data_IF_901992994531
#
_entry.id   IF_901992994531
#
_cell.length_a   1.000
_cell.length_b   1.000
_cell.length_c   1.000
_cell.angle_alpha   90.00
_cell.angle_beta   90.00
_cell.angle_gamma   90.00
#
_symmetry.space_group_name_H-M   'P 1'
#
loop_
_entity.id
_entity.type
_entity.pdbx_description
1 polymer ?
#
# COMPACT_ATOMS: atom_id res chain seq x y z
N UNK A 1 7.49 -19.45 -2.64
CA UNK A 1 7.59 -18.01 -2.06
C UNK A 1 7.31 -17.47 -1.08
N UNK A 2 5.75 -17.65 -0.81
CA UNK A 2 5.32 -17.24 1.04
C UNK A 2 6.00 -18.24 2.03
N UNK A 3 6.68 -19.48 1.84
CA UNK A 3 7.22 -20.19 2.72
C UNK A 3 8.92 -19.32 3.12
N UNK A 4 9.49 -18.60 1.67
CA UNK A 4 10.41 -18.29 1.82
C UNK A 4 10.53 -16.88 2.61
N UNK A 5 9.45 -15.89 2.13
CA UNK A 5 9.11 -14.59 2.92
C UNK A 5 8.79 -15.09 4.51
N UNK A 6 8.17 -15.83 4.75
CA UNK A 6 8.18 -16.34 6.32
C UNK A 6 10.04 -16.39 6.70
N UNK A 7 10.88 -17.63 5.98
CA UNK A 7 11.87 -17.53 6.08
C UNK A 7 12.55 -16.57 6.56
N UNK A 8 12.72 -16.10 5.53
CA UNK A 8 13.81 -14.72 5.87
C UNK A 8 12.77 -13.43 6.64
N UNK A 9 12.00 -13.36 7.31
CA UNK A 9 11.16 -12.95 7.83
C UNK A 9 11.81 -12.89 9.57
N UNK A 10 11.65 -14.11 9.82
CA UNK A 10 12.39 -14.60 10.99
C UNK A 10 13.83 -14.25 11.08
N UNK A 11 14.54 -14.80 9.72
CA UNK A 11 15.82 -14.52 10.28
C UNK A 11 16.10 -13.18 9.95
N UNK A 12 15.97 -12.06 9.60
CA UNK A 12 16.17 -10.94 9.54
C UNK A 12 15.00 -10.37 10.84
N UNK A 13 14.22 -10.51 10.97
CA UNK A 13 13.82 -10.30 12.63
C UNK A 13 12.86 -8.72 12.33
N UNK A 14 12.58 -8.92 10.51
CA UNK A 14 11.73 -7.85 10.56
C UNK A 14 10.38 -8.44 9.59
N UNK A 15 9.34 -7.79 9.38
CA UNK A 15 8.28 -7.43 8.82
C UNK A 15 8.66 -7.58 7.35
N UNK A 16 8.19 -8.50 6.68
CA UNK A 16 8.33 -8.56 4.92
C UNK A 16 6.91 -8.65 4.68
N UNK A 17 6.85 -7.72 3.20
CA UNK A 17 5.25 -7.46 2.14
C UNK A 17 5.69 -7.29 1.05
N UNK A 18 5.15 -7.76 0.09
CA UNK A 18 4.96 -7.44 -0.97
C UNK A 18 3.43 -8.58 -1.87
N UNK A 19 3.10 -8.36 -3.19
CA UNK A 19 2.36 -8.61 -4.06
C UNK A 19 2.76 -9.73 -4.96
N UNK A 20 1.48 -10.85 -4.70
CA UNK A 20 1.82 -11.90 -5.66
C UNK A 20 0.87 -12.67 -6.46
N UNK A 21 0.52 -13.42 -7.69
CA UNK A 21 -0.44 -14.21 -7.91
C UNK A 21 -0.65 -14.90 -6.95
N UNK A 22 -2.11 -15.53 -6.31
CA UNK A 22 -2.30 -16.11 -5.84
C UNK A 22 -3.56 -17.17 -6.26
N UNK A 23 -3.61 -19.00 -6.31
CA UNK A 23 -4.76 -19.48 -6.65
C UNK A 23 -5.39 -19.74 -5.20
N UNK A 24 -6.53 -19.71 -5.27
CA UNK A 24 -7.39 -20.17 -4.15
C UNK A 24 -8.68 -20.53 -4.56
N UNK A 25 -8.92 -22.11 -4.27
CA UNK A 25 -10.72 -22.31 -4.80
C UNK A 25 -10.45 -22.07 -6.08
N UNK A 26 -9.46 -22.32 -7.06
CA UNK A 26 -9.77 -22.10 -8.87
C UNK A 26 -9.98 -20.98 -8.77
N UNK A 27 -9.68 -19.26 -8.04
CA UNK A 27 -9.64 -18.03 -8.42
C UNK A 27 -7.94 -17.99 -8.16
N UNK A 28 -8.16 -17.01 -8.81
CA UNK A 28 -6.85 -16.11 -8.85
C UNK A 28 -6.50 -14.84 -8.33
N UNK A 29 -5.98 -14.21 -7.34
CA UNK A 29 -6.24 -13.19 -7.05
C UNK A 29 -4.41 -12.36 -6.84
N UNK A 30 -4.43 -11.21 -6.88
CA UNK A 30 -3.40 -10.29 -6.98
C UNK A 30 -3.31 -10.12 -5.53
N UNK A 31 -3.06 -10.67 -5.05
CA UNK A 31 -2.47 -10.97 -3.79
C UNK A 31 -1.50 -10.06 -2.97
N UNK A 32 -1.59 -9.41 -1.83
CA UNK A 32 -0.25 -8.63 -0.97
C UNK A 32 -0.23 -9.65 0.15
N UNK A 33 0.91 -10.00 0.84
CA UNK A 33 0.94 -11.11 1.58
C UNK A 33 2.24 -9.85 2.74
N UNK A 34 1.60 -10.54 3.84
CA UNK A 34 2.29 -9.70 5.33
C UNK A 34 3.30 -11.01 6.18
N UNK A 35 4.05 -11.24 6.04
CA UNK A 35 4.67 -12.10 7.12
C UNK A 35 5.73 -11.35 8.10
N UNK A 36 5.23 -11.66 9.29
CA UNK A 36 5.96 -11.52 10.38
C UNK A 36 6.83 -12.41 11.34
N UNK A 37 8.26 -12.10 11.68
CA UNK A 37 9.55 -13.01 12.32
C UNK A 37 9.22 -13.33 13.43
N UNK A 38 7.88 -13.38 13.91
CA UNK A 38 7.24 -14.27 14.62
C UNK A 38 6.38 -15.71 13.53
N UNK A 39 6.16 -15.61 12.68
CA UNK A 39 5.98 -16.93 11.46
C UNK A 39 4.14 -16.41 11.07
N UNK A 40 3.33 -15.52 11.85
CA UNK A 40 2.50 -15.32 11.33
C UNK A 40 2.12 -14.70 10.28
N UNK A 41 0.90 -14.84 9.58
CA UNK A 41 0.86 -14.54 7.99
C UNK A 41 -0.76 -13.82 8.21
N UNK A 42 -0.68 -12.86 7.42
CA UNK A 42 -2.04 -12.05 6.82
C UNK A 42 -1.98 -11.76 4.95
N UNK A 43 -2.71 -11.46 4.55
CA UNK A 43 -2.99 -11.22 3.40
C UNK A 43 -4.36 -9.84 2.83
N UNK A 44 -3.75 -9.50 1.91
CA UNK A 44 -4.87 -8.24 1.35
C UNK A 44 -4.93 -8.69 -0.44
N UNK A 45 -6.08 -8.94 -0.60
CA UNK A 45 -6.64 -9.14 -1.81
C UNK A 45 -7.24 -7.90 -2.71
N UNK A 46 -6.29 -7.78 -3.86
CA UNK A 46 -6.65 -6.50 -4.29
C UNK A 46 -7.87 -6.05 -5.14
N UNK A 47 -8.30 -4.98 -4.40
CA UNK A 47 -9.98 -4.69 -4.37
C UNK A 47 -9.96 -4.02 -5.79
N UNK A 48 -9.19 -3.06 -6.38
CA UNK A 48 -9.52 -2.54 -7.71
C UNK A 48 -9.02 -3.27 -8.88
N UNK A 49 -9.49 -3.95 -9.47
CA UNK A 49 -8.66 -4.48 -10.60
C UNK A 49 -8.90 -3.38 -11.94
N UNK A 50 -7.64 -3.49 -12.97
CA UNK A 50 -7.07 -2.69 -13.82
C UNK A 50 -7.88 -3.26 -14.53
N UNK A 51 -8.55 -2.75 -15.12
CA UNK A 51 -9.38 -3.16 -16.28
C UNK A 51 -8.92 -2.58 -17.73
N UNK A 52 -8.25 -1.60 -17.62
CA UNK A 52 -7.22 -1.37 -19.22
C UNK A 52 -5.99 -2.43 -19.28
N UNK A 53 -5.26 -3.42 -18.47
CA UNK A 53 -4.95 -4.74 -18.43
C UNK A 53 -5.92 -5.84 -18.35
N UNK A 54 -7.13 -5.73 -18.65
CA UNK A 54 -8.07 -7.05 -18.26
C UNK A 54 -7.94 -7.49 -16.89
N UNK A 55 -7.55 -7.01 -15.56
CA UNK A 55 -6.92 -7.72 -14.69
C UNK A 55 -8.68 -8.61 -14.17
N UNK A 56 -10.17 -7.75 -14.12
CA UNK A 56 -11.17 -8.36 -13.90
C UNK A 56 -11.37 -9.82 -14.93
N UNK A 57 -10.70 -10.06 -15.84
CA UNK A 57 -10.76 -11.48 -16.58
C UNK A 57 -10.11 -12.79 -15.97
N UNK A 58 -9.27 -12.10 -15.54
CA UNK A 58 -8.48 -13.04 -14.75
C UNK A 58 -8.24 -13.31 -13.57
N UNK A 59 -8.17 -12.10 -12.49
CA UNK A 59 -8.45 -12.13 -11.31
C UNK A 59 -9.51 -11.75 -10.20
N UNK A 60 -9.89 -12.49 -9.13
CA UNK A 60 -11.24 -11.95 -8.01
C UNK A 60 -10.36 -11.03 -7.37
N UNK A 61 -11.43 -9.73 -7.43
CA UNK A 61 -11.22 -8.75 -6.23
C UNK A 61 -11.68 -9.04 -5.02
N UNK A 62 -10.87 -8.67 -3.96
CA UNK A 62 -10.72 -8.58 -2.27
C UNK A 62 -11.98 -7.88 -2.37
N UNK A 63 -12.18 -8.14 -0.70
CA UNK A 63 -13.70 -7.48 -0.07
C UNK A 63 -13.18 -6.48 1.12
N UNK A 64 -12.14 -7.06 2.03
CA UNK A 64 -11.80 -6.11 2.94
C UNK A 64 -10.31 -6.04 2.59
N UNK A 65 -10.17 -5.10 3.83
CA UNK A 65 -8.77 -4.09 3.91
C UNK A 65 -8.32 -4.99 4.98
N UNK A 66 -6.88 -5.18 4.90
CA UNK A 66 -6.01 -5.42 5.67
C UNK A 66 -5.62 -4.24 6.78
N UNK A 67 -5.75 -4.50 8.25
CA UNK A 67 -5.01 -3.74 8.69
C UNK A 67 -4.22 -4.62 9.72
N UNK A 68 -3.03 -4.28 9.64
CA UNK A 68 -1.84 -4.84 10.81
C UNK A 68 -1.18 -4.18 11.45
N UNK A 69 -0.70 -4.75 12.92
CA UNK A 69 -0.12 -4.20 13.66
C UNK A 69 1.47 -4.51 13.72
N UNK A 70 2.21 -3.81 13.78
CA UNK A 70 3.45 -3.85 13.78
C UNK A 70 4.11 -2.93 15.10
N UNK A 71 4.82 -3.65 16.24
CA UNK A 71 5.49 -2.50 17.09
C UNK A 71 4.61 -1.18 17.60
N UNK A 72 2.81 -1.40 17.80
CA UNK A 72 2.39 0.03 18.21
C UNK A 72 2.14 0.87 16.83
N UNK A 73 1.97 0.49 15.54
CA UNK A 73 2.20 1.20 14.57
C UNK A 73 0.79 0.28 14.08
N UNK A 74 -0.51 1.08 13.50
CA UNK A 74 -1.33 0.13 12.56
C UNK A 74 -0.85 0.79 11.23
N UNK A 75 -0.77 -0.60 10.28
CA UNK A 75 -0.83 -0.23 8.76
C UNK A 75 -1.77 -0.86 8.15
N UNK A 76 -1.77 -0.11 7.18
CA UNK A 76 -2.66 -0.67 5.84
C UNK A 76 -2.08 -0.79 4.59
N UNK A 77 -1.68 -1.81 4.34
CA UNK A 77 -1.28 -2.25 2.91
C UNK A 77 -2.01 -2.38 2.04
N UNK A 78 -2.20 -1.98 0.86
CA UNK A 78 -2.89 -1.54 -0.59
C UNK A 78 -2.07 -1.81 -1.74
N UNK A 79 -2.80 -2.83 -2.55
CA UNK A 79 -1.78 -2.50 -4.05
C UNK A 79 -2.38 -1.89 -5.34
N UNK A 80 -1.20 -1.45 -5.84
CA UNK A 80 -1.61 -0.21 -7.09
C UNK A 80 -2.71 0.32 -7.51
N UNK A 81 -3.14 -0.28 -8.60
CA UNK A 81 -4.36 0.61 -8.60
C UNK A 81 -5.51 0.93 -7.74
N UNK A 82 -5.41 0.66 -6.76
CA UNK A 82 -6.42 0.96 -4.97
C UNK A 82 -5.42 2.41 -4.72
N UNK A 83 -4.63 3.23 -4.75
CA UNK A 83 -4.35 4.51 -5.10
C UNK A 83 -5.27 5.65 -5.62
N UNK A 84 -5.87 4.81 -6.60
CA UNK A 84 -6.99 6.16 -7.09
C UNK A 84 -8.17 5.90 -6.32
N UNK A 85 -8.65 5.36 -5.67
CA UNK A 85 -9.61 4.89 -4.81
C UNK A 85 -9.25 5.34 -3.39
N UNK A 86 -10.05 6.84 -3.48
CA UNK A 86 -9.64 7.75 -1.82
C UNK A 86 -10.82 7.17 -0.80
N UNK A 87 -11.95 6.67 -1.57
CA UNK A 87 -12.87 5.85 -0.50
C UNK A 87 -12.46 4.70 0.17
N UNK A 88 -11.77 4.02 -0.49
CA UNK A 88 -11.05 2.69 -0.42
C UNK A 88 -9.80 2.81 0.69
N UNK A 89 -9.23 3.86 0.66
CA UNK A 89 -8.11 4.51 1.27
C UNK A 89 -8.05 5.20 2.57
N UNK A 90 -9.44 5.80 2.81
CA UNK A 90 -9.89 6.24 3.88
C UNK A 90 -9.87 6.26 5.36
N UNK A 91 -8.96 6.64 6.11
CA UNK A 91 -7.96 6.17 7.55
C UNK A 91 -9.21 6.44 8.16
N UNK A 92 -10.18 7.21 8.61
CA UNK A 92 -10.90 7.80 9.88
C UNK A 92 -10.13 7.36 10.88
N UNK A 93 -9.47 6.98 11.13
CA UNK A 93 -8.42 7.01 12.06
C UNK A 93 -8.20 5.20 12.43
N UNK A 94 -8.33 4.55 11.13
CA UNK A 94 -8.41 3.06 11.50
C UNK A 94 -6.81 2.75 11.58
N UNK A 95 -5.36 3.59 10.51
CA UNK A 95 -4.41 2.98 10.77
C UNK A 95 -3.42 4.62 10.67
N UNK A 96 -2.21 4.41 10.84
CA UNK A 96 -1.55 5.51 10.92
C UNK A 96 -0.11 5.05 9.62
N UNK A 97 -0.24 4.38 9.04
CA UNK A 97 0.69 3.82 7.98
C UNK A 97 -0.27 3.50 6.61
N UNK A 98 0.04 4.16 5.82
CA UNK A 98 -0.45 3.59 4.50
C UNK A 98 0.48 3.37 3.30
N UNK A 99 0.61 1.82 3.10
CA UNK A 99 1.27 1.43 2.30
C UNK A 99 1.03 0.95 0.85
N UNK A 100 1.84 0.94 0.00
CA UNK A 100 1.41 0.73 -1.50
C UNK A 100 2.94 0.00 -2.03
N UNK A 101 2.12 -1.15 -2.76
CA UNK A 101 3.24 -2.21 -3.75
C UNK A 101 2.63 -2.00 -5.18
N UNK A 102 3.37 -1.49 -5.79
CA UNK A 102 3.00 -1.50 -7.93
C UNK A 102 4.16 -2.26 -8.15
N UNK A 103 3.18 -2.08 -9.73
CA UNK A 103 3.61 -1.96 -10.81
C UNK A 103 2.92 -0.22 -11.60
N UNK A 104 3.17 0.22 -11.35
CA UNK A 104 2.69 1.96 -12.13
C UNK A 104 3.62 2.24 -12.80
N UNK A 105 3.08 2.39 -14.55
CA UNK A 105 3.89 2.70 -15.44
C UNK A 105 4.66 4.35 -15.12
N UNK A 106 5.66 4.21 -15.85
CA UNK A 106 6.34 5.70 -16.07
C UNK A 106 5.42 7.09 -16.74
N UNK A 107 4.47 6.42 -17.83
CA UNK A 107 3.82 7.10 -18.38
C UNK A 107 2.59 7.77 -17.32
N UNK A 108 2.47 6.89 -16.17
CA UNK A 108 1.22 7.80 -15.60
C UNK A 108 2.58 8.17 -13.96
N UNK A 109 3.80 8.85 -13.78
CA UNK A 109 4.54 8.78 -12.80
C UNK A 109 3.66 10.25 -12.26
N UNK A 110 3.39 10.88 -12.78
CA UNK A 110 2.23 12.06 -12.00
C UNK A 110 1.55 11.79 -11.29
N UNK A 111 1.04 10.77 -11.54
CA UNK A 111 -0.96 10.47 -10.74
C UNK A 111 -0.24 9.77 -9.81
N UNK A 112 0.63 8.96 -9.68
CA UNK A 112 1.66 8.19 -8.66
C UNK A 112 2.03 8.99 -7.48
N UNK A 113 2.80 10.26 -7.97
CA UNK A 113 3.40 10.64 -6.89
C UNK A 113 2.47 11.48 -6.49
N UNK A 114 1.70 12.09 -7.21
CA UNK A 114 0.60 13.30 -6.35
C UNK A 114 -0.50 12.52 -5.86
N UNK A 115 -0.77 11.67 -6.06
CA UNK A 115 -1.80 10.70 -5.07
C UNK A 115 -1.24 9.87 -4.23
N UNK A 116 0.05 9.75 -3.82
CA UNK A 116 0.51 9.05 -2.60
C UNK A 116 0.03 10.58 -1.74
N UNK A 117 1.05 11.56 -2.53
CA UNK A 117 0.93 12.85 -1.17
C UNK A 117 -0.71 13.22 -1.07
N UNK A 118 -1.36 13.12 -2.26
CA UNK A 118 -2.85 13.16 -1.14
C UNK A 118 -3.12 12.53 -0.40
N UNK A 119 -3.30 11.23 -0.48
CA UNK A 119 -3.37 9.76 0.54
C UNK A 119 -3.09 10.73 1.81
N UNK A 120 -1.74 10.81 1.88
CA UNK A 120 -0.86 10.96 2.87
C UNK A 120 -1.50 12.65 3.58
N UNK A 121 -1.82 13.24 3.08
CA UNK A 121 -2.63 14.63 3.58
C UNK A 121 -3.95 14.26 3.96
N UNK A 122 -4.68 13.73 3.05
CA UNK A 122 -6.18 13.83 3.62
C UNK A 122 -6.57 12.77 4.76
N UNK A 123 -5.37 11.90 4.97
CA UNK A 123 -5.86 10.87 6.27
C UNK A 123 -5.06 11.09 7.29
N UNK A 124 -4.27 12.11 7.26
CA UNK A 124 -3.20 12.23 8.08
C UNK A 124 -2.80 11.44 8.72
N UNK A 125 -1.74 10.61 7.59
CA UNK A 125 -0.92 9.51 7.77
C UNK A 125 0.65 9.17 6.85
N UNK A 126 1.46 8.86 7.86
CA UNK A 126 2.41 8.24 6.84
C UNK A 126 2.32 7.57 5.65
N UNK A 127 2.95 7.84 4.26
CA UNK A 127 2.51 7.13 3.00
C UNK A 127 3.79 6.37 2.36
N UNK A 128 3.45 4.77 2.29
CA UNK A 128 4.77 4.47 1.31
C UNK A 128 4.38 3.69 0.27
N UNK A 129 5.02 4.36 -1.03
CA UNK A 129 4.78 3.88 -2.08
C UNK A 129 6.04 3.02 -2.61
N UNK A 130 6.16 1.84 -2.88
CA UNK A 130 7.07 1.21 -3.49
C UNK A 130 6.66 0.29 -4.84
N UNK A 131 7.25 0.83 -6.01
CA UNK A 131 6.86 0.83 -7.64
C UNK A 131 7.94 0.36 -7.68
N UNK A 132 7.71 -1.10 -8.48
CA UNK A 132 9.18 -1.88 -9.73
C UNK A 132 9.63 -0.23 -10.66
N UNK A 133 10.56 -0.94 -10.83
CA UNK A 133 11.38 -0.37 -11.87
C UNK A 133 11.98 -1.17 -13.42
N UNK A 134 12.05 -0.81 -14.33
CA UNK A 134 12.70 -1.46 -15.58
C UNK A 134 11.46 -1.35 -16.47
N UNK A 135 11.30 -2.13 -17.32
CA UNK A 135 10.35 -3.18 -18.66
C UNK A 135 9.66 -3.98 -18.21
N UNK A 136 8.17 -4.84 -18.36
CA UNK A 136 7.79 -5.92 -18.39
C UNK A 136 7.82 -6.62 -19.75
N UNK A 137 7.30 -7.71 -20.41
CA UNK A 137 7.08 -8.33 -20.87
C UNK A 137 6.11 -7.35 -22.30
N UNK A 138 5.36 -6.70 -22.34
CA UNK A 138 4.54 -6.00 -22.93
C UNK A 138 5.45 -4.62 -23.41
N UNK A 139 6.33 -4.78 -23.08
CA UNK A 139 7.46 -2.88 -23.13
C UNK A 139 7.08 -2.01 -22.85
N UNK A 140 6.41 -1.98 -21.48
CA UNK A 140 5.82 -0.98 -20.56
C UNK A 140 7.33 -0.48 -19.73
N UNK A 141 7.34 0.34 -19.46
CA UNK A 141 8.31 0.81 -18.80
C UNK A 141 8.23 1.46 -17.16
N UNK A 142 8.73 1.20 -16.36
CA UNK A 142 8.65 1.81 -15.23
C UNK A 142 9.93 2.38 -14.05
N UNK A 143 9.44 3.30 -13.90
CA UNK A 143 10.31 4.10 -13.07
C UNK A 143 10.72 4.16 -11.93
N UNK A 144 10.66 3.56 -11.17
CA UNK A 144 10.55 3.68 -9.71
C UNK A 144 9.46 4.60 -9.12
N UNK A 145 10.13 5.60 -8.77
CA UNK A 145 9.34 6.65 -7.76
C UNK A 145 8.82 5.86 -6.82
N UNK A 146 9.68 5.06 -5.69
CA UNK A 146 9.28 4.93 -4.81
C UNK A 146 9.72 5.99 -3.71
N UNK A 147 8.99 6.08 -2.78
CA UNK A 147 9.01 7.09 -1.49
C UNK A 147 8.31 6.81 -0.01
N UNK A 148 8.58 7.22 0.66
CA UNK A 148 8.18 7.71 2.08
C UNK A 148 7.95 8.98 1.86
N UNK A 149 6.93 9.25 2.32
CA UNK A 149 6.37 10.33 2.91
C UNK A 149 5.45 10.94 4.09
N UNK A 150 5.66 11.69 4.60
CA UNK A 150 4.93 12.23 6.16
C UNK A 150 3.56 12.67 5.81
N UNK A 151 3.17 12.62 7.08
CA UNK A 151 1.60 12.99 6.89
C UNK A 151 1.43 14.63 5.98
N UNK A 152 1.84 15.42 6.38
CA UNK A 152 2.11 17.10 5.53
C UNK A 152 2.48 16.17 3.82
N UNK A 153 3.03 15.16 3.12
CA UNK A 153 3.10 15.38 1.87
C UNK A 153 4.40 15.21 1.69
N UNK A 154 5.12 16.02 2.56
CA UNK A 154 6.69 16.30 2.44
C UNK A 154 7.28 14.69 2.41
N UNK A 155 8.65 14.76 1.43
CA UNK A 155 9.17 13.71 1.47
C UNK A 155 10.49 13.37 2.63
N UNK A 156 10.19 12.44 3.18
CA UNK A 156 11.17 11.38 3.87
C UNK A 156 12.31 10.90 3.12
N UNK A 157 11.95 9.92 2.18
CA UNK A 157 13.23 9.59 1.05
C UNK A 157 12.68 8.66 0.30
N UNK A 158 13.37 8.52 -0.54
CA UNK A 158 13.22 8.13 -1.92
C UNK A 158 12.56 9.59 -3.01
N UNK A 159 12.24 9.12 -3.78
CA UNK A 159 11.31 9.91 -5.23
C UNK A 159 12.32 10.75 -6.21
N UNK A 160 12.68 9.10 -6.32
CA UNK A 160 14.20 9.20 -7.94
C UNK A 160 13.61 8.11 -8.32
N UNK A 161 14.14 8.15 -9.54
CA UNK A 161 14.29 7.08 -11.16
C UNK A 161 15.20 5.78 -10.78
N UNK A 162 14.76 4.58 -11.00
CA UNK A 162 15.65 3.49 -10.74
C UNK A 162 15.42 2.82 -9.14
N UNK A 163 16.27 1.79 -9.58
CA UNK A 163 16.65 0.71 -8.14
C UNK A 163 17.24 0.99 -7.40
N UNK A 164 16.57 1.14 -6.02
CA UNK A 164 17.10 1.44 -4.54
C UNK A 164 16.67 1.12 -3.25
N UNK A 165 17.39 0.80 -2.75
CA UNK A 165 17.19 0.48 -1.36
C UNK A 165 17.46 1.98 -0.36
N UNK A 166 16.55 1.95 0.62
CA UNK A 166 16.42 3.23 1.30
C UNK A 166 15.81 2.79 2.62
N UNK A 167 16.07 3.42 4.10
CA UNK A 167 15.42 3.06 5.46
C UNK A 167 15.24 4.63 5.53
N UNK A 168 13.73 4.43 5.74
CA UNK A 168 13.37 5.33 6.97
C UNK A 168 12.60 5.06 8.11
N UNK A 169 13.03 6.52 8.94
CA UNK A 169 12.23 6.41 10.35
C UNK A 169 10.81 7.51 9.95
N UNK A 170 9.92 6.49 10.90
CA UNK A 170 8.32 7.44 11.01
C UNK A 170 8.45 7.73 12.88
N UNK A 171 8.29 9.00 12.94
CA UNK A 171 8.07 9.47 13.99
C UNK A 171 6.63 9.50 14.75
N UNK A 172 6.30 8.95 15.91
CA UNK A 172 4.78 8.54 16.26
C UNK A 172 4.40 9.52 16.59
N UNK A 173 5.42 9.78 17.63
CA UNK A 173 4.86 11.08 18.49
C UNK A 173 4.17 12.80 17.81
N UNK A 174 4.99 12.61 16.84
CA UNK A 174 4.93 13.96 15.58
C UNK A 174 3.49 13.75 15.11
N UNK A 175 3.28 12.50 14.78
CA UNK A 175 1.88 11.82 14.03
C UNK A 175 0.67 12.02 15.28
N UNK A 176 0.81 11.75 16.40
CA UNK A 176 -0.21 11.73 17.46
C UNK A 176 -0.28 13.36 17.68
N UNK A 177 0.96 14.42 18.40
CA UNK A 177 0.69 15.41 18.06
C UNK A 177 0.01 16.26 17.29
N UNK A 178 0.24 16.30 16.01
CA UNK A 178 -0.13 16.51 14.53
C UNK A 178 -1.60 16.62 14.74
N UNK A 179 -2.14 15.30 14.88
CA UNK A 179 -3.50 14.67 14.78
C UNK A 179 -4.84 15.11 15.97
N UNK A 180 -3.82 15.37 16.70
CA UNK A 180 -4.38 16.62 18.58
C UNK A 180 -4.32 17.73 17.92
N UNK A 181 -3.25 18.00 17.59
CA UNK A 181 -3.31 19.78 17.43
C UNK A 181 -4.45 20.34 15.98
N UNK A 182 -4.41 19.13 15.16
CA UNK A 182 -5.48 19.44 13.50
C UNK A 182 -6.47 18.19 13.19
N UNK A 183 -6.97 18.17 14.41
CA UNK A 183 -7.98 16.69 14.20
C UNK A 183 -9.30 16.72 13.04
N UNK A 184 -8.36 16.96 11.78
CA UNK A 184 -9.47 16.58 10.02
C UNK A 184 -10.18 15.38 10.57
N UNK A 185 -9.72 14.19 10.80
CA UNK A 185 -10.78 13.46 11.07
C UNK A 185 -12.16 13.33 12.01
N UNK A 186 -12.59 14.36 12.75
CA UNK A 186 -13.65 14.58 13.49
C UNK A 186 -14.53 15.15 12.49
N UNK A 187 -14.38 16.25 11.64
CA UNK A 187 -15.00 16.84 10.54
C UNK A 187 -15.34 15.91 9.58
N UNK A 188 -14.71 14.68 9.48
CA UNK A 188 -15.12 13.69 8.14
C UNK A 188 -16.52 13.33 8.00
N UNK A 189 -16.93 13.07 6.94
CA UNK A 189 -18.29 11.98 6.55
C UNK A 189 -18.18 11.00 7.10
N UNK A 190 -19.40 10.42 8.13
CA UNK A 190 -19.74 8.81 7.80
C UNK A 190 -20.35 8.19 6.67
N UNK A 191 -19.42 7.23 6.48
CA UNK A 191 -20.34 6.23 4.88
C UNK A 191 -20.03 4.80 5.00
N UNK A 192 -20.54 4.12 4.61
CA UNK A 192 -20.54 2.50 4.18
C UNK A 192 -20.25 2.45 3.26
N UNK A 193 -19.17 1.51 2.80
CA UNK A 193 -18.75 0.79 1.44
C UNK A 193 -19.91 -0.30 1.56
N UNK A 194 -20.56 -0.55 0.31
CA UNK A 194 -21.71 -1.55 0.20
C UNK A 194 -20.30 -2.51 -0.83
N UNK A 195 -19.50 -3.50 -0.20
CA UNK A 195 -18.77 -4.62 -0.26
C UNK A 195 -19.17 -5.80 -1.17
N UNK A 196 -20.38 -5.82 -1.55
CA UNK A 196 -21.19 -6.42 -2.07
C UNK A 196 -20.33 -6.69 -3.53
N UNK A 197 -20.53 -7.53 -4.19
CA UNK A 197 -19.44 -8.24 -5.24
C UNK A 197 -20.16 -7.82 -6.42
N UNK A 198 -19.63 -6.80 -7.55
CA UNK A 198 -20.30 -6.65 -9.04
C UNK A 198 -19.89 -7.78 -9.59
#
# INVERSE_FOLDING_TARGET
>A
TVGWLREEAAAIGCAITGSLIVEENGRHYNRLVWATPGGNFAHYDKRHLFRMAREQEHYAAGNRRLIVELKGWRLCPLVCYDLRFPVWSRSRGAYDVLLYVANWPSRRRAAWSMLLRARAIENVCYVVGVNRVGKDGNGASYSGDSVALDFLGQVLGGDRDGAFVETVVLDRESLATFRRDFPVQLDADDFELQTDTK
#
